data_IF_310591503558
#
_entry.id   IF_310591503558
#
_cell.length_a   1.000
_cell.length_b   1.000
_cell.length_c   1.000
_cell.angle_alpha   90.00
_cell.angle_beta   90.00
_cell.angle_gamma   90.00
#
_symmetry.space_group_name_H-M   'P 1'
#
loop_
_entity.id
_entity.type
_entity.pdbx_description
1 polymer ?
#
# COMPACT_ATOMS: atom_id res chain seq x y z
N UNK A 1 53.20 -4.29 13.86
CA UNK A 1 51.47 -3.80 13.66
C UNK A 1 51.39 -3.30 12.45
N UNK A 2 51.02 -4.33 11.34
CA UNK A 2 50.72 -4.07 9.95
C UNK A 2 49.58 -3.00 9.80
N UNK A 3 49.61 -2.32 8.48
CA UNK A 3 48.76 -1.38 7.55
C UNK A 3 47.62 -2.31 7.71
N UNK A 4 47.24 -3.07 7.58
CA UNK A 4 46.31 -3.71 7.17
C UNK A 4 45.48 -4.09 8.65
N UNK A 5 45.88 -4.32 9.32
CA UNK A 5 45.20 -4.00 11.15
C UNK A 5 45.18 -2.24 11.29
N UNK A 6 45.48 -1.14 10.81
CA UNK A 6 45.23 -0.09 11.02
C UNK A 6 43.94 0.40 10.01
N UNK A 7 43.71 0.01 9.10
CA UNK A 7 42.80 -0.34 7.96
C UNK A 7 41.37 -1.23 8.43
N UNK A 8 41.30 -2.41 9.14
CA UNK A 8 40.80 -2.80 10.20
C UNK A 8 39.95 -2.10 11.21
N UNK A 9 40.60 -1.57 12.10
CA UNK A 9 40.65 -0.83 13.32
C UNK A 9 39.63 0.56 12.12
N UNK A 10 39.70 0.82 11.63
CA UNK A 10 39.03 2.18 10.73
C UNK A 10 37.66 2.06 10.13
N UNK A 11 37.47 0.55 9.85
CA UNK A 11 36.14 0.09 9.58
C UNK A 11 35.56 -0.19 10.89
N UNK A 12 35.93 -0.92 11.95
CA UNK A 12 35.89 -1.08 12.99
C UNK A 12 34.80 0.15 13.69
N UNK A 13 35.69 1.04 13.52
CA UNK A 13 35.17 2.52 14.88
C UNK A 13 34.22 2.69 13.91
N UNK A 14 33.19 2.43 12.59
CA UNK A 14 32.11 3.06 11.63
C UNK A 14 31.40 2.14 11.68
N UNK A 15 31.20 1.07 12.33
CA UNK A 15 30.31 0.45 12.84
C UNK A 15 29.83 0.59 13.90
N UNK A 16 29.16 1.92 14.27
CA UNK A 16 29.06 2.47 16.01
C UNK A 16 27.70 1.69 15.95
N UNK A 17 27.46 0.67 16.72
CA UNK A 17 26.42 -0.01 17.39
C UNK A 17 25.01 0.96 17.07
N UNK A 18 23.94 0.38 16.27
CA UNK A 18 22.87 0.17 16.41
C UNK A 18 22.17 -0.83 17.60
N UNK A 19 20.97 -0.07 18.52
CA UNK A 19 20.81 -0.57 19.30
C UNK A 19 19.90 -1.59 18.51
N UNK A 20 19.34 -2.64 19.90
CA UNK A 20 17.76 -3.26 19.02
C UNK A 20 16.91 -2.26 18.62
N UNK A 21 16.59 -0.90 19.35
CA UNK A 21 15.54 0.02 18.99
C UNK A 21 16.12 1.11 17.81
N UNK A 22 17.61 0.61 17.41
CA UNK A 22 18.27 1.94 16.50
C UNK A 22 19.02 1.31 15.79
N UNK A 23 18.79 0.05 14.65
CA UNK A 23 19.70 -1.06 13.96
C UNK A 23 20.54 0.02 13.06
N UNK A 24 21.48 0.15 12.33
CA UNK A 24 22.38 0.64 11.67
C UNK A 24 22.00 0.83 10.17
N UNK A 25 22.12 2.05 9.71
CA UNK A 25 21.60 2.23 8.06
C UNK A 25 21.48 1.29 7.06
N UNK A 26 22.59 0.24 7.15
CA UNK A 26 22.92 -1.18 6.33
C UNK A 26 21.43 -1.78 6.74
N UNK A 27 21.20 -2.42 8.01
CA UNK A 27 20.51 -3.03 8.53
C UNK A 27 18.93 -2.61 8.17
N UNK A 28 18.74 -1.47 8.09
CA UNK A 28 17.51 -0.47 8.17
C UNK A 28 17.23 -0.64 6.66
N UNK A 29 18.10 -0.21 5.51
CA UNK A 29 18.07 -0.33 4.40
C UNK A 29 17.98 -2.19 3.98
N UNK A 30 18.42 -2.79 3.88
CA UNK A 30 17.92 -4.65 4.14
C UNK A 30 16.94 -4.80 4.73
N UNK A 31 16.26 -4.36 6.02
CA UNK A 31 14.62 -4.22 6.41
C UNK A 31 14.02 -3.94 5.28
N UNK A 32 13.86 -3.06 4.82
CA UNK A 32 13.19 -2.20 4.62
C UNK A 32 12.55 -0.91 5.64
N UNK A 33 13.41 -0.96 6.95
CA UNK A 33 12.69 -0.06 7.99
C UNK A 33 13.15 1.43 7.67
N UNK A 34 12.25 2.46 7.54
CA UNK A 34 12.56 3.76 7.41
C UNK A 34 14.32 4.52 7.28
N UNK A 35 14.21 5.75 6.57
CA UNK A 35 15.34 6.38 6.53
C UNK A 35 15.60 7.56 8.03
N UNK A 36 16.46 7.53 8.79
CA UNK A 36 16.79 8.15 9.67
C UNK A 36 17.22 9.68 9.51
N UNK A 37 16.36 10.46 9.78
CA UNK A 37 16.43 11.71 9.66
C UNK A 37 17.73 12.68 10.17
N UNK A 38 18.16 13.88 9.43
CA UNK A 38 19.26 14.39 9.94
C UNK A 38 18.64 14.93 11.56
N UNK A 39 17.96 14.36 12.17
CA UNK A 39 17.62 14.80 13.97
C UNK A 39 17.56 13.21 14.56
N UNK A 40 18.16 12.00 13.67
CA UNK A 40 18.20 11.00 14.33
C UNK A 40 17.31 10.25 14.55
N UNK A 41 15.79 10.89 13.94
CA UNK A 41 14.86 9.93 14.15
C UNK A 41 14.73 9.34 12.69
N UNK A 42 14.15 7.52 13.22
CA UNK A 42 13.91 6.56 12.01
C UNK A 42 12.43 7.18 11.72
N UNK A 43 12.03 7.55 10.55
CA UNK A 43 10.65 7.69 9.97
C UNK A 43 10.14 6.51 8.99
N UNK A 44 9.30 6.21 9.28
CA UNK A 44 8.79 5.31 8.16
C UNK A 44 7.15 5.18 8.38
N UNK A 45 6.60 4.91 7.41
CA UNK A 45 5.19 5.22 7.16
C UNK A 45 4.12 5.04 8.88
N UNK A 46 4.61 4.68 10.16
CA UNK A 46 3.87 4.22 11.15
C UNK A 46 4.34 5.21 11.90
N UNK A 47 5.33 5.48 12.18
CA UNK A 47 6.18 6.80 12.95
C UNK A 47 5.57 7.96 12.05
N UNK A 48 5.42 8.12 10.96
CA UNK A 48 4.89 9.30 9.76
C UNK A 48 3.49 9.97 10.42
N UNK A 49 2.27 8.78 10.60
CA UNK A 49 1.35 8.70 11.09
C UNK A 49 0.97 9.11 12.63
N UNK A 50 2.42 8.89 13.44
CA UNK A 50 1.95 9.55 14.85
C UNK A 50 2.26 10.83 14.94
N UNK A 51 3.03 11.57 13.99
CA UNK A 51 2.77 13.30 13.26
C UNK A 51 1.91 13.88 13.30
N UNK A 52 1.25 14.47 14.14
CA UNK A 52 -0.16 15.52 14.24
C UNK A 52 -0.53 15.79 13.01
N UNK A 53 0.14 16.86 12.33
CA UNK A 53 0.23 17.54 11.10
C UNK A 53 0.08 16.35 9.74
N UNK A 54 0.89 15.49 10.10
CA UNK A 54 0.95 14.41 8.15
C UNK A 54 -0.36 13.44 8.62
N UNK A 55 -0.42 12.86 9.85
CA UNK A 55 -2.03 12.18 10.29
C UNK A 55 -3.06 13.31 9.76
N UNK A 56 -3.03 14.59 10.17
CA UNK A 56 -4.24 15.71 9.57
C UNK A 56 -4.46 15.77 8.33
N UNK A 57 -3.40 15.73 7.40
CA UNK A 57 -2.96 15.74 6.17
C UNK A 57 -3.99 14.53 5.12
N UNK A 58 -3.04 13.30 5.70
CA UNK A 58 -3.48 12.03 4.61
C UNK A 58 -4.97 12.15 5.10
N UNK A 59 -5.22 12.32 6.50
CA UNK A 59 -6.66 11.86 6.86
C UNK A 59 -8.02 12.85 6.15
N UNK A 60 -7.48 14.28 5.95
CA UNK A 60 -8.06 15.18 5.28
C UNK A 60 -8.75 14.71 3.67
N UNK A 61 -7.05 14.38 3.14
CA UNK A 61 -7.53 13.55 1.68
C UNK A 61 -8.35 12.68 1.45
N UNK A 62 -7.71 11.90 2.56
CA UNK A 62 -9.03 10.40 2.57
C UNK A 62 -10.27 10.50 2.60
N UNK A 63 -10.65 10.90 3.88
CA UNK A 63 -12.37 11.69 4.06
C UNK A 63 -13.18 11.99 2.87
N UNK A 64 -12.06 13.26 2.28
CA UNK A 64 -12.80 13.83 1.47
C UNK A 64 -13.16 13.10 0.33
N UNK A 65 -11.97 12.49 -0.37
CA UNK A 65 -12.05 11.66 -1.00
C UNK A 65 -12.96 10.03 -1.04
N UNK A 66 -13.47 10.22 -0.08
CA UNK A 66 -14.80 8.54 0.37
C UNK A 66 -15.90 9.20 0.39
N UNK A 67 -15.81 10.85 0.81
CA UNK A 67 -17.52 11.25 0.70
C UNK A 67 -17.86 11.55 -0.78
N UNK A 68 -17.02 11.03 -1.73
CA UNK A 68 -17.63 11.36 -3.19
C UNK A 68 -17.97 9.86 -3.40
N UNK A 69 -19.47 9.71 -3.67
CA UNK A 69 -19.91 8.59 -4.38
C UNK A 69 -19.23 7.80 -5.63
N UNK A 70 -18.80 6.78 -5.35
CA UNK A 70 -18.59 6.05 -7.10
C UNK A 70 -20.02 5.58 -7.36
N UNK A 71 -20.37 6.33 -8.50
CA UNK A 71 -21.33 6.23 -9.43
C UNK A 71 -21.10 5.65 -10.81
N UNK A 72 -21.77 4.64 -11.13
CA UNK A 72 -21.47 3.79 -12.96
C UNK A 72 -22.32 4.63 -13.63
N UNK A 73 -21.43 4.58 -14.85
CA UNK A 73 -21.99 5.30 -16.03
C UNK A 73 -21.81 4.40 -17.27
N UNK A 74 -22.88 4.02 -18.31
CA UNK A 74 -22.79 3.62 -19.57
C UNK A 74 -22.12 4.71 -20.38
N UNK A 75 -21.25 4.51 -21.40
CA UNK A 75 -20.94 5.46 -22.19
C UNK A 75 -22.36 5.31 -23.50
N UNK A 76 -23.05 6.49 -23.79
CA UNK A 76 -23.83 6.09 -25.17
C UNK A 76 -22.93 7.10 -26.50
N UNK A 77 -23.68 6.11 -27.25
CA UNK A 77 -23.02 6.28 -29.06
C UNK A 77 -22.80 7.88 -29.41
N UNK A 78 -23.52 8.77 -28.41
CA UNK A 78 -24.09 10.20 -28.70
C UNK A 78 -22.75 11.02 -27.76
N UNK A 79 -21.76 10.13 -26.81
CA UNK A 79 -21.00 10.51 -26.52
C UNK A 79 -21.29 11.18 -24.88
N UNK A 80 -22.83 10.67 -24.73
CA UNK A 80 -23.44 11.14 -23.31
C UNK A 80 -23.10 10.08 -22.42
N UNK A 81 -23.22 10.58 -21.08
CA UNK A 81 -23.02 9.22 -19.57
C UNK A 81 -24.35 9.17 -18.93
N UNK A 82 -24.91 7.98 -19.21
CA UNK A 82 -26.02 7.62 -18.61
C UNK A 82 -25.74 6.86 -17.19
N UNK A 83 -26.22 7.47 -16.09
CA UNK A 83 -26.01 6.66 -14.60
C UNK A 83 -26.78 4.98 -14.81
N UNK A 84 -26.10 3.87 -14.06
CA UNK A 84 -26.57 2.92 -14.70
C UNK A 84 -26.68 2.47 -13.02
N UNK A 85 -27.53 2.51 -12.32
CA UNK A 85 -28.23 1.63 -10.89
C UNK A 85 -28.21 0.25 -10.25
N UNK A 86 -28.83 -0.43 -12.02
CA UNK A 86 -29.17 -1.37 -12.19
C UNK A 86 -28.27 -2.62 -12.20
N UNK A 87 -26.79 -2.16 -12.56
CA UNK A 87 -25.56 -2.90 -12.85
C UNK A 87 -25.24 -3.49 -11.63
N UNK A 88 -24.99 -4.81 -11.34
CA UNK A 88 -24.42 -5.72 -10.40
C UNK A 88 -23.20 -5.31 -9.45
N UNK A 89 -22.62 -4.51 -10.20
CA UNK A 89 -21.09 -3.57 -9.45
C UNK A 89 -21.65 -2.34 -8.68
N UNK A 90 -22.64 -1.88 -9.25
CA UNK A 90 -23.20 -0.55 -8.22
C UNK A 90 -23.48 -0.70 -6.71
N UNK A 91 -24.28 -1.36 -5.95
CA UNK A 91 -24.26 -1.85 -4.68
C UNK A 91 -22.89 -2.19 -4.47
N UNK A 92 -21.49 -2.95 -4.82
CA UNK A 92 -20.37 -3.21 -4.35
C UNK A 92 -19.52 -1.62 -3.90
N UNK A 93 -19.64 -0.65 -5.08
CA UNK A 93 -18.95 -0.03 -5.53
C UNK A 93 -19.48 1.38 -4.90
N UNK A 94 -20.84 1.19 -4.54
CA UNK A 94 -21.34 2.47 -4.07
C UNK A 94 -21.91 2.13 -2.66
N UNK A 95 -22.33 1.15 -2.39
CA UNK A 95 -23.09 0.72 -1.07
C UNK A 95 -22.29 0.52 0.00
N UNK A 96 -21.88 -0.95 0.20
CA UNK A 96 -21.51 -1.68 0.54
C UNK A 96 -20.45 -2.92 0.04
N UNK A 97 -18.99 -2.68 -0.09
CA UNK A 97 -18.61 -3.16 -0.87
C UNK A 97 -18.16 -4.87 -0.44
N UNK A 98 -18.23 -4.95 1.01
CA UNK A 98 -18.32 -6.33 1.42
C UNK A 98 -19.24 -6.37 2.72
N UNK A 99 -19.59 -7.34 3.65
CA UNK A 99 -20.23 -7.33 4.80
C UNK A 99 -19.66 -6.94 5.94
N UNK A 100 -18.73 -6.46 6.05
CA UNK A 100 -17.92 -5.60 7.44
C UNK A 100 -17.58 -3.98 7.22
N UNK A 101 -17.84 -3.93 5.98
CA UNK A 101 -17.20 -2.26 5.65
C UNK A 101 -18.32 -1.58 5.06
N UNK A 102 -18.98 -0.13 4.59
CA UNK A 102 -19.80 0.40 4.37
C UNK A 102 -18.59 1.02 2.92
N UNK A 103 -18.45 1.52 1.43
CA UNK A 103 -18.48 2.35 1.06
C UNK A 103 -17.76 3.20 1.38
N UNK A 104 -17.60 4.20 2.02
CA UNK A 104 -17.31 5.02 3.27
C UNK A 104 -16.02 4.90 3.42
N UNK A 105 -15.99 3.70 4.35
CA UNK A 105 -15.33 3.33 5.14
C UNK A 105 -13.71 2.63 4.25
N UNK A 106 -14.57 1.99 3.17
CA UNK A 106 -13.45 1.14 2.19
C UNK A 106 -12.57 1.79 2.24
N UNK A 107 -13.20 3.06 0.57
CA UNK A 107 -12.67 3.78 0.17
C UNK A 107 -11.83 5.39 0.76
N UNK A 108 -11.86 5.34 2.25
CA UNK A 108 -11.20 5.59 2.93
C UNK A 108 -10.18 5.52 3.67
N UNK A 109 -10.37 3.66 3.65
CA UNK A 109 -9.34 2.87 3.96
C UNK A 109 -8.26 2.93 2.97
N UNK A 110 -8.51 2.75 1.40
CA UNK A 110 -7.89 2.13 0.57
C UNK A 110 -6.74 3.55 0.41
N UNK A 111 -7.71 5.29 0.08
CA UNK A 111 -7.10 6.17 -0.01
C UNK A 111 -5.52 6.32 1.44
N UNK A 112 -6.28 6.42 2.44
CA UNK A 112 -4.81 6.29 3.78
C UNK A 112 -3.80 5.51 3.09
N UNK A 113 -3.97 3.93 2.32
CA UNK A 113 -2.99 3.26 2.48
C UNK A 113 -2.76 3.73 1.03
N UNK A 114 -2.83 4.26 0.21
CA UNK A 114 -2.41 5.03 -1.00
C UNK A 114 -1.81 5.80 -0.82
N UNK A 115 -1.99 7.22 0.33
CA UNK A 115 -1.26 8.02 0.37
C UNK A 115 0.00 7.67 1.51
N UNK A 116 0.20 6.87 2.24
CA UNK A 116 1.38 6.76 3.59
C UNK A 116 1.79 5.47 2.77
N UNK A 117 1.17 4.34 2.75
CA UNK A 117 2.14 3.23 2.04
C UNK A 117 2.03 3.27 0.74
N UNK A 118 3.05 1.95 0.33
CA UNK A 118 3.08 1.65 -1.07
C UNK A 118 1.93 1.63 -2.24
N UNK A 119 1.12 1.56 -1.89
CA UNK A 119 -0.41 1.89 -2.38
C UNK A 119 -2.09 1.05 -1.80
N UNK A 120 -2.81 1.40 -1.91
CA UNK A 120 -4.11 0.85 -1.30
C UNK A 120 -4.45 -0.38 -2.51
N UNK A 121 -4.31 -1.68 -1.23
CA UNK A 121 -5.09 -3.37 -1.92
C UNK A 121 -5.88 -3.23 -1.66
N UNK A 122 -6.85 -3.96 -2.61
CA UNK A 122 -7.80 -4.79 -1.56
C UNK A 122 -7.94 -6.35 -2.91
N UNK A 123 -8.30 -7.15 -2.17
CA UNK A 123 -8.71 -8.33 -2.93
C UNK A 123 -10.26 -8.27 -3.47
N UNK A 124 -9.88 -9.40 -4.34
CA UNK A 124 -11.36 -8.78 -5.47
C UNK A 124 -12.01 -10.38 -5.02
N UNK A 125 -12.87 -10.91 -4.12
CA UNK A 125 -13.45 -11.90 -3.95
C UNK A 125 -14.65 -12.56 -5.27
N UNK A 126 -14.45 -13.46 -6.05
CA UNK A 126 -15.02 -13.51 -7.52
C UNK A 126 -16.20 -14.63 -7.01
N UNK A 127 -17.27 -14.15 -7.57
CA UNK A 127 -18.36 -15.70 -7.33
C UNK A 127 -18.40 -16.78 -8.41
N UNK A 128 -19.02 -17.86 -8.83
CA UNK A 128 -18.77 -18.63 -9.85
C UNK A 128 -19.30 -18.63 -11.28
N UNK A 129 -20.10 -17.38 -10.85
CA UNK A 129 -20.67 -16.87 -12.41
C UNK A 129 -19.30 -15.31 -12.76
N UNK A 130 -18.15 -15.60 -12.56
CA UNK A 130 -17.29 -14.67 -12.89
C UNK A 130 -17.37 -13.11 -13.00
N UNK A 131 -18.80 -12.86 -11.67
CA UNK A 131 -18.81 -11.58 -11.35
C UNK A 131 -18.12 -11.30 -9.87
N UNK A 132 -17.86 -10.17 -9.51
CA UNK A 132 -17.41 -9.62 -8.42
C UNK A 132 -18.02 -9.75 -7.33
N UNK A 133 -18.08 -10.47 -6.36
CA UNK A 133 -18.76 -10.48 -4.94
C UNK A 133 -18.88 -9.83 -3.72
N UNK A 134 -17.42 -9.61 -3.40
CA UNK A 134 -16.84 -8.45 -2.13
C UNK A 134 -15.35 -7.77 -3.13
N UNK A 135 -15.27 -6.93 -2.28
CA UNK A 135 -13.76 -6.21 -2.27
C UNK A 135 -13.28 -6.64 -0.68
N UNK A 136 -12.05 -7.44 -0.47
CA UNK A 136 -11.75 -7.00 1.06
C UNK A 136 -10.32 -6.22 1.25
N UNK A 137 -10.19 -5.08 1.95
CA UNK A 137 -9.05 -4.40 2.14
C UNK A 137 -8.07 -5.10 2.72
N UNK A 138 -6.44 -5.13 1.89
CA UNK A 138 -5.45 -5.89 2.21
C UNK A 138 -4.92 -4.77 3.11
N UNK A 139 -3.68 -5.44 4.39
CA UNK A 139 -2.31 -4.89 4.76
C UNK A 139 -1.72 -4.71 3.81
N UNK A 140 -0.78 -3.42 3.34
CA UNK A 140 0.10 -3.14 2.47
C UNK A 140 1.06 -3.78 2.82
N UNK A 141 1.43 -3.46 4.16
CA UNK A 141 2.67 -3.93 4.27
C UNK A 141 2.42 -5.86 4.48
N UNK A 142 1.33 -6.28 4.42
CA UNK A 142 1.68 -7.83 3.66
C UNK A 142 1.80 -8.21 2.20
N UNK A 143 1.37 -7.39 1.60
CA UNK A 143 1.65 -7.07 -0.05
C UNK A 143 2.98 -7.19 -0.44
N UNK A 144 3.33 -7.79 -1.05
CA UNK A 144 4.65 -7.95 -2.17
C UNK A 144 4.43 -8.29 -3.16
N UNK A 145 5.57 -6.98 -4.37
CA UNK A 145 4.91 -6.73 -5.52
C UNK A 145 6.20 -7.34 -6.42
N UNK A 146 5.85 -8.62 -7.61
CA UNK A 146 6.85 -9.06 -7.81
C UNK A 146 6.06 -8.66 -9.77
N UNK A 147 7.64 -8.49 -10.29
CA UNK A 147 7.19 -8.52 -11.94
C UNK A 147 7.93 -9.91 -12.39
N UNK A 148 7.39 -10.52 -13.20
CA UNK A 148 7.51 -11.50 -13.27
C UNK A 148 8.83 -11.54 -14.74
N UNK A 149 8.77 -12.60 -15.38
CA UNK A 149 9.93 -13.27 -16.53
C UNK A 149 8.98 -12.69 -17.38
N UNK A 150 7.50 -12.08 -17.66
CA UNK A 150 6.86 -12.66 -19.03
C UNK A 150 6.32 -10.72 -18.98
N UNK A 151 6.69 -10.08 -17.81
CA UNK A 151 6.50 -9.02 -17.44
C UNK A 151 5.30 -8.79 -16.81
N UNK A 152 4.48 -9.50 -16.54
CA UNK A 152 3.24 -9.67 -15.51
C UNK A 152 3.45 -9.02 -14.01
N UNK A 153 2.63 -8.53 -14.09
CA UNK A 153 2.69 -8.16 -11.62
C UNK A 153 2.36 -9.40 -10.80
N UNK A 154 2.30 -9.86 -10.31
CA UNK A 154 2.48 -10.56 -9.33
C UNK A 154 1.96 -9.96 -8.44
N UNK A 155 1.20 -10.16 -7.22
CA UNK A 155 1.12 -10.29 -5.73
C UNK A 155 1.28 -11.08 -4.94
N UNK A 156 1.30 -11.10 -3.94
CA UNK A 156 1.99 -12.13 -3.12
C UNK A 156 1.38 -11.65 -1.40
N UNK A 157 0.25 -11.64 -0.91
CA UNK A 157 -0.18 -11.55 0.18
C UNK A 157 0.49 -12.79 1.47
N UNK A 158 1.47 -12.18 2.82
CA UNK A 158 1.30 -12.96 3.86
C UNK A 158 0.25 -13.20 4.77
N UNK A 159 0.02 -14.28 4.78
CA UNK A 159 -1.18 -15.13 5.56
C UNK A 159 -1.01 -14.66 7.25
N UNK A 160 -1.89 -14.84 8.03
CA UNK A 160 -1.81 -15.18 9.29
C UNK A 160 -0.69 -16.47 9.80
N UNK A 161 -0.88 -17.47 8.63
CA UNK A 161 -0.10 -18.73 9.24
C UNK A 161 1.54 -18.79 8.91
N UNK A 162 1.85 -17.28 7.93
CA UNK A 162 3.34 -17.03 7.36
C UNK A 162 3.31 -17.84 5.99
N UNK A 163 2.34 -18.09 5.45
CA UNK A 163 2.43 -18.72 4.26
C UNK A 163 1.82 -17.20 3.01
N UNK A 164 2.50 -17.15 2.23
CA UNK A 164 2.47 -16.20 1.08
C UNK A 164 1.46 -17.04 -0.18
N UNK A 165 0.57 -16.53 -0.24
CA UNK A 165 -0.59 -16.28 -1.49
C UNK A 165 -0.45 -15.48 -2.63
N UNK A 166 -0.04 -16.50 -3.47
CA UNK A 166 0.03 -15.58 -5.11
C UNK A 166 -1.40 -15.06 -5.29
N UNK A 167 -1.94 -13.98 -5.65
CA UNK A 167 -2.69 -13.62 -6.55
C UNK A 167 -2.18 -12.48 -7.68
N UNK A 168 -3.55 -13.08 -8.67
CA UNK A 168 -3.57 -12.50 -9.84
C UNK A 168 -3.62 -10.58 -10.47
N UNK A 169 -3.10 -10.44 -10.75
CA UNK A 169 -3.55 -8.86 -11.36
C UNK A 169 -5.34 -8.42 -11.54
N UNK A 170 -5.47 -9.90 -11.85
CA UNK A 170 -6.81 -9.73 -11.98
C UNK A 170 -7.76 -10.22 -10.43
N UNK A 171 -6.98 -10.32 -9.93
CA UNK A 171 -7.84 -10.59 -8.27
C UNK A 171 -7.21 -9.25 -7.39
N UNK A 172 -6.92 -8.71 -7.86
CA UNK A 172 -6.17 -7.56 -6.86
C UNK A 172 -6.37 -6.33 -7.50
N UNK A 173 -7.62 -5.41 -7.17
CA UNK A 173 -7.91 -3.83 -6.71
C UNK A 173 -6.90 -3.42 -6.42
N UNK A 174 -5.64 -2.64 -7.23
CA UNK A 174 -4.55 -1.97 -6.84
C UNK A 174 -4.84 -0.36 -6.99
N UNK A 175 -4.98 0.56 -6.08
CA UNK A 175 -5.03 1.84 -6.06
C UNK A 175 -3.10 2.25 -5.54
N UNK A 176 -2.75 2.92 -6.99
CA UNK A 176 -1.87 4.10 -6.81
C UNK A 176 -1.33 4.75 -5.96
N UNK A 177 -0.20 4.58 -5.19
CA UNK A 177 -0.09 6.34 -4.49
C UNK A 177 0.68 7.26 -5.54
N UNK A 178 1.54 8.33 -4.99
CA UNK A 178 2.60 8.79 -5.29
C UNK A 178 2.98 8.62 -5.87
N UNK A 179 4.09 9.45 -7.20
CA UNK A 179 5.43 8.71 -7.58
C UNK A 179 5.29 7.29 -8.30
N UNK A 180 4.46 6.71 -8.43
CA UNK A 180 3.79 5.15 -9.10
C UNK A 180 5.55 4.56 -10.05
N UNK A 181 5.88 4.11 -10.04
CA UNK A 181 7.33 3.76 -11.10
C UNK A 181 6.52 2.31 -11.72
N UNK A 182 6.00 2.15 -11.72
CA UNK A 182 5.33 0.59 -12.72
C UNK A 182 5.01 -0.56 -11.92
N UNK A 183 5.54 -0.28 -10.30
CA UNK A 183 5.79 -1.28 -9.54
C UNK A 183 4.89 -1.29 -8.27
N UNK A 184 5.77 0.13 -7.86
CA UNK A 184 5.12 0.55 -6.40
C UNK A 184 5.08 2.21 -6.60
N UNK A 185 4.45 2.58 -5.47
CA UNK A 185 4.55 4.04 -5.41
C UNK A 185 5.61 4.37 -4.16
N UNK A 186 5.85 5.60 -4.20
CA UNK A 186 6.95 5.92 -3.21
C UNK A 186 6.18 6.34 -1.75
N UNK A 187 7.22 5.97 -0.82
CA UNK A 187 6.57 6.00 0.11
C UNK A 187 7.28 7.13 0.56
N UNK A 188 6.07 7.95 1.18
CA UNK A 188 6.24 9.71 1.54
C UNK A 188 6.81 8.87 2.94
N UNK A 189 7.86 9.16 3.58
CA UNK A 189 8.86 9.06 4.56
C UNK A 189 9.77 10.31 5.01
#
# INVERSE_FOLDING_TARGET
MGMLARWLERRATKTTGGSPQNPSYWVQKLLGCGQETAAGETVNPETALGISAYFACVRNIAEDTAKLPLILYDHQADGGKRRRPDHYLYPILHDDPNPEMCSMVFWETIMQHALAFKGGFAEIEWRNDCRVKALHVLDPNSVRIERQKDKSLMYFVAGTDGRELPLSPADVLHIHGLGYDGITSWIIA
#
